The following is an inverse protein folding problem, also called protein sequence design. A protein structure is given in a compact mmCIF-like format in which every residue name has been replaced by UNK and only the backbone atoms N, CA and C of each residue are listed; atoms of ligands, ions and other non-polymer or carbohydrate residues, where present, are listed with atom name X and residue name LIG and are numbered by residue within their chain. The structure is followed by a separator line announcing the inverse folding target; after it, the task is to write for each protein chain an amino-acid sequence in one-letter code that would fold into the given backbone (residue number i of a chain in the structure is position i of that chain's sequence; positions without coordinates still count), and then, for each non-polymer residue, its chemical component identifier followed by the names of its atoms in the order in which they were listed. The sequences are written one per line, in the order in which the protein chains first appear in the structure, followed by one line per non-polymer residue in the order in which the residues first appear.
data_IF_867448434320
#
_entry.id   IF_867448434320
#
_cell.length_a   1.000
_cell.length_b   1.000
_cell.length_c   1.000
_cell.angle_alpha   90.00
_cell.angle_beta   90.00
_cell.angle_gamma   90.00
#
_symmetry.space_group_name_H-M   'P 1'
#
loop_
_entity.id
_entity.type
_entity.pdbx_description
1 polymer ?
#
# COMPACT_ATOMS: atom_id res chain seq x y z
N UNK A 1 6.36 -1.39 -11.82
CA UNK A 1 7.19 -1.13 -10.13
C UNK A 1 8.33 -0.66 -10.61
N UNK A 2 9.32 -1.66 -10.64
CA UNK A 2 10.83 -0.89 -10.99
C UNK A 2 10.35 0.49 -11.63
N UNK A 3 10.32 0.82 -13.27
CA UNK A 3 9.93 2.25 -13.28
C UNK A 3 9.55 3.65 -12.71
N UNK A 4 8.70 3.02 -11.80
CA UNK A 4 8.28 4.01 -11.39
C UNK A 4 8.72 3.74 -9.95
N UNK A 5 9.63 3.27 -9.41
CA UNK A 5 10.97 2.99 -8.59
C UNK A 5 11.76 3.96 -8.79
N UNK A 6 11.73 4.22 -9.73
CA UNK A 6 13.10 4.59 -10.48
C UNK A 6 13.00 6.16 -10.86
N UNK A 7 11.77 6.63 -11.12
CA UNK A 7 11.31 7.63 -10.87
C UNK A 7 10.91 8.58 -9.84
N UNK A 8 10.95 7.62 -8.57
CA UNK A 8 11.00 8.26 -7.23
C UNK A 8 9.74 8.25 -6.76
N UNK A 9 8.25 7.42 -7.48
CA UNK A 9 7.06 7.55 -6.79
C UNK A 9 7.26 6.18 -5.62
N UNK A 10 6.43 6.77 -4.03
CA UNK A 10 6.39 5.86 -3.42
C UNK A 10 5.25 5.23 -3.60
N UNK A 11 5.18 3.78 -3.39
CA UNK A 11 4.49 2.78 -3.53
C UNK A 11 4.29 2.01 -1.72
N UNK A 12 2.54 1.51 -2.48
CA UNK A 12 2.14 0.84 -1.05
C UNK A 12 0.94 -0.19 -1.77
N UNK A 13 0.87 -1.49 -0.90
CA UNK A 13 0.01 -2.27 -1.35
C UNK A 13 -1.29 -1.88 -0.21
N UNK A 14 -2.38 -1.41 -0.10
CA UNK A 14 -3.34 -1.48 0.09
C UNK A 14 -4.55 -2.57 -0.03
N UNK A 15 -4.84 -3.49 1.14
CA UNK A 15 -5.45 -4.77 0.32
C UNK A 15 -6.98 -5.25 1.64
N UNK A 16 -7.78 -5.87 0.69
CA UNK A 16 -9.28 -6.57 1.85
C UNK A 16 -8.74 -8.15 2.02
N UNK A 17 -7.35 -8.03 1.49
CA UNK A 17 -6.71 -9.76 1.79
C UNK A 17 -6.40 -9.97 3.05
N UNK A 18 -5.86 -11.10 3.35
CA UNK A 18 -4.53 -11.84 4.45
C UNK A 18 -3.86 -12.11 3.17
N UNK A 19 -2.29 -11.38 4.59
CA UNK A 19 -1.01 -12.29 4.07
C UNK A 19 -0.52 -11.47 2.78
N UNK A 20 -0.49 -9.90 2.55
CA UNK A 20 -0.14 -9.19 1.43
C UNK A 20 1.56 -9.62 1.71
N UNK A 21 1.80 -9.01 2.88
CA UNK A 21 3.34 -8.69 2.98
C UNK A 21 3.72 -10.21 2.95
N UNK A 22 3.72 -11.28 2.97
CA UNK A 22 4.14 -12.78 2.78
C UNK A 22 3.97 -13.58 0.84
N UNK A 23 2.63 -12.80 0.48
CA UNK A 23 2.35 -12.86 -1.04
C UNK A 23 3.21 -12.20 -1.78
N UNK A 24 3.37 -10.72 -1.66
CA UNK A 24 4.86 -9.88 -2.37
C UNK A 24 6.22 -10.59 -1.60
N UNK A 25 6.23 -10.99 -0.90
CA UNK A 25 8.22 -11.76 -0.44
C UNK A 25 7.80 -12.93 -1.14
N UNK A 26 6.77 -13.48 -1.14
CA UNK A 26 6.98 -14.94 -2.41
C UNK A 26 7.14 -14.79 -4.08
N UNK A 27 6.31 -13.17 -4.68
CA UNK A 27 6.45 -12.51 -5.51
C UNK A 27 8.14 -11.97 -6.09
N UNK A 28 8.47 -11.59 -4.90
CA UNK A 28 10.28 -10.93 -4.93
C UNK A 28 9.58 -9.45 -5.58
N UNK A 29 8.38 -8.95 -5.09
CA UNK A 29 8.09 -7.40 -5.22
C UNK A 29 8.06 -6.48 -4.48
N UNK A 30 7.91 -7.18 -2.86
CA UNK A 30 8.01 -6.45 -1.47
C UNK A 30 8.60 -5.46 -1.74
N UNK A 31 9.86 -5.22 -2.31
CA UNK A 31 11.04 -4.72 -2.45
C UNK A 31 10.64 -3.56 -2.96
N UNK A 32 9.52 -3.27 -3.57
CA UNK A 32 8.75 -1.90 -4.80
C UNK A 32 7.96 -1.32 -3.77
N UNK A 33 8.06 -1.69 -2.40
CA UNK A 33 6.73 -1.34 -1.62
C UNK A 33 7.27 -0.86 -0.19
N UNK A 34 7.22 0.82 -0.15
CA UNK A 34 7.21 1.37 0.81
C UNK A 34 6.32 1.02 2.27
N UNK A 35 5.03 0.54 2.16
CA UNK A 35 3.95 -0.26 2.67
C UNK A 35 3.30 -0.86 2.30
N UNK A 36 2.48 -1.99 3.16
CA UNK A 36 1.47 -3.60 2.51
C UNK A 36 0.90 -3.40 4.02
N UNK A 37 -0.69 -3.00 3.48
CA UNK A 37 -1.35 -2.75 5.29
C UNK A 37 -2.77 -3.84 4.56
N UNK A 38 -3.18 -4.33 5.36
CA UNK A 38 -4.17 -5.52 4.98
C UNK A 38 -5.70 -4.94 6.07
N UNK A 39 -6.31 -5.08 5.63
CA UNK A 39 -7.51 -4.22 6.44
C UNK A 39 -7.81 -5.12 7.45
N UNK A 40 -7.93 -6.28 8.30
CA UNK A 40 -6.95 -7.04 9.25
C UNK A 40 -6.33 -6.42 10.23
N UNK A 41 -5.40 -6.07 9.84
CA UNK A 41 -4.22 -4.90 10.50
C UNK A 41 -5.22 -3.71 11.08
N UNK A 42 -5.87 -2.99 9.80
CA UNK A 42 -6.33 -1.65 10.85
C UNK A 42 -7.66 -1.31 10.92
N UNK A 43 -8.65 -2.63 11.00
CA UNK A 43 -9.73 -2.89 11.60
C UNK A 43 -10.88 -2.54 10.10
N UNK A 44 -10.69 -1.69 9.16
CA UNK A 44 -11.22 -0.86 7.95
C UNK A 44 -11.35 -1.74 6.74
N UNK A 45 -11.95 -1.88 6.39
CA UNK A 45 -11.81 -2.30 4.79
C UNK A 45 -12.80 -1.77 3.89
N UNK A 46 -12.26 -1.75 2.11
CA UNK A 46 -13.02 -1.00 1.09
C UNK A 46 -14.35 -1.52 1.22
N UNK A 47 -15.36 -0.72 0.39
CA UNK A 47 -15.03 0.60 0.37
C UNK A 47 -14.83 1.75 1.18
N UNK A 48 -14.22 1.36 2.46
CA UNK A 48 -14.06 2.55 3.04
C UNK A 48 -12.86 3.45 2.55
N UNK A 49 -13.16 4.86 2.60
CA UNK A 49 -11.69 5.23 2.21
C UNK A 49 -11.03 5.32 3.81
N UNK A 50 -11.47 4.86 4.73
CA UNK A 50 -10.25 5.34 5.84
C UNK A 50 -9.56 4.46 5.35
N UNK A 51 -9.21 2.98 4.41
CA UNK A 51 -8.30 2.49 4.42
C UNK A 51 -7.19 2.87 3.88
N UNK A 52 -7.44 3.60 2.76
CA UNK A 52 -6.72 4.76 1.78
C UNK A 52 -5.81 5.67 2.09
N UNK A 53 -6.88 6.71 3.08
CA UNK A 53 -6.40 7.84 3.99
C UNK A 53 -5.45 7.50 4.97
N UNK A 54 -5.65 6.39 5.86
CA UNK A 54 -4.58 6.06 6.65
C UNK A 54 -3.01 5.85 6.09
N UNK A 55 -3.36 5.50 4.93
CA UNK A 55 -2.07 4.51 4.13
C UNK A 55 -1.32 6.24 3.38
N UNK A 56 -2.09 7.14 2.89
CA UNK A 56 -1.63 7.82 2.72
C UNK A 56 -0.93 8.80 3.93
N UNK A 57 -1.35 8.84 4.40
CA UNK A 57 -1.36 9.76 5.93
C UNK A 57 0.22 9.04 6.50
N UNK A 58 0.54 8.32 6.69
CA UNK A 58 1.92 7.31 6.89
C UNK A 58 2.50 7.62 5.81
N UNK A 59 2.43 7.93 4.74
CA UNK A 59 3.38 7.97 3.76
C UNK A 59 3.73 9.80 3.35
N UNK A 60 2.91 10.26 3.86
CA UNK A 60 3.01 11.83 4.04
C UNK A 60 2.32 12.62 3.04
N UNK A 61 1.32 11.86 2.09
CA UNK A 61 0.91 12.57 1.23
C UNK A 61 -0.72 12.40 1.38
N UNK A 62 -1.97 13.75 0.53
CA UNK A 62 -3.22 13.72 0.39
C UNK A 62 -3.75 12.96 -0.63
N UNK A 63 -5.08 12.11 -0.41
CA UNK A 63 -5.75 11.83 -1.69
C UNK A 63 -5.75 12.30 -2.85
N UNK A 64 -5.74 13.60 -3.27
CA UNK A 64 -5.30 14.00 -4.26
C UNK A 64 -3.87 14.00 -4.79
N UNK A 65 -2.41 13.73 -4.21
CA UNK A 65 -1.60 12.85 -4.71
C UNK A 65 -1.47 12.16 -5.15
N UNK A 66 -2.89 11.12 -4.89
CA UNK A 66 -2.59 9.75 -5.66
C UNK A 66 -3.09 8.93 -6.20
N UNK A 67 -2.63 8.34 -7.62
CA UNK A 67 -3.40 7.14 -8.58
C UNK A 67 -3.94 6.02 -7.99
#
# INVERSE_FOLDING_TARGET
LASLQEMGFPMAIVSNGVYQQRNAARMVIEKFFDSIIDSWHVGFMKPDARIFNLELRELGFSANQAL
#
